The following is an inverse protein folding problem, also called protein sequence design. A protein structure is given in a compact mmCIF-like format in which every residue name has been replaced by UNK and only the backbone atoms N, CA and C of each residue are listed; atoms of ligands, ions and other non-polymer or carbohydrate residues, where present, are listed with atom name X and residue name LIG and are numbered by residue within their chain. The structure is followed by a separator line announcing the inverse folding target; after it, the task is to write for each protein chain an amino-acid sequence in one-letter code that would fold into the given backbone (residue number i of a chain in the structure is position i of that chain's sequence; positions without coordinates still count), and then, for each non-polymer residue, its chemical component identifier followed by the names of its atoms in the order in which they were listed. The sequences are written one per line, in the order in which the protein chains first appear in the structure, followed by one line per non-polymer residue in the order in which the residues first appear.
data_IF_009768072034
#
_entry.id   IF_009768072034
#
_cell.length_a   1.000
_cell.length_b   1.000
_cell.length_c   1.000
_cell.angle_alpha   90.00
_cell.angle_beta   90.00
_cell.angle_gamma   90.00
#
_symmetry.space_group_name_H-M   'P 1'
#
loop_
_entity.id
_entity.type
_entity.pdbx_description
1 polymer ?
#
# COMPACT_ATOMS: atom_id res chain seq x y z
N UNK A 1 65.71 -59.52 23.70
CA UNK A 1 67.16 -58.88 22.92
C UNK A 1 67.51 -57.59 22.97
N UNK A 2 68.39 -57.21 23.99
CA UNK A 2 69.21 -56.06 23.62
C UNK A 2 69.16 -55.05 22.85
N UNK A 3 69.01 -53.94 23.44
CA UNK A 3 69.67 -52.63 24.07
C UNK A 3 69.76 -51.57 23.39
N UNK A 4 70.17 -50.19 23.56
CA UNK A 4 70.48 -49.65 24.06
C UNK A 4 70.22 -48.18 25.04
N UNK A 5 70.39 -47.62 25.87
CA UNK A 5 70.44 -46.69 26.66
C UNK A 5 71.23 -45.55 25.66
N UNK A 6 70.78 -44.41 25.65
CA UNK A 6 71.83 -43.02 25.76
C UNK A 6 71.71 -42.12 26.35
N UNK A 7 72.20 -41.97 27.47
CA UNK A 7 71.78 -40.50 28.51
C UNK A 7 72.77 -39.24 27.70
N UNK A 8 72.34 -38.45 27.09
CA UNK A 8 73.03 -37.06 26.96
C UNK A 8 73.02 -35.75 28.05
N UNK A 9 73.49 -35.27 29.08
CA UNK A 9 73.17 -34.63 29.79
C UNK A 9 73.38 -33.13 28.78
N UNK A 10 73.20 -32.10 28.84
CA UNK A 10 73.49 -30.27 28.96
C UNK A 10 72.28 -29.52 29.31
N UNK A 11 73.12 -29.12 30.70
CA UNK A 11 73.39 -27.38 30.87
C UNK A 11 72.08 -26.57 30.63
N UNK A 12 71.82 -26.46 31.45
CA UNK A 12 71.02 -25.07 32.26
C UNK A 12 71.06 -23.67 31.26
N UNK A 13 70.71 -23.47 30.96
CA UNK A 13 70.90 -21.91 30.85
C UNK A 13 69.62 -20.54 31.48
N UNK A 14 69.63 -20.41 32.84
CA UNK A 14 68.76 -19.44 33.25
C UNK A 14 68.57 -18.21 31.88
N UNK A 15 67.65 -17.50 31.73
CA UNK A 15 67.75 -16.25 30.65
C UNK A 15 66.43 -15.63 31.59
N UNK A 16 66.66 -15.15 32.54
CA UNK A 16 65.77 -13.52 33.13
C UNK A 16 64.89 -12.91 32.09
N UNK A 17 64.02 -12.98 31.83
CA UNK A 17 63.26 -12.20 31.02
C UNK A 17 62.14 -11.61 32.07
N UNK A 18 62.40 -10.40 31.60
CA UNK A 18 61.35 -8.71 32.28
C UNK A 18 60.04 -8.94 32.21
N UNK A 19 59.45 -9.31 32.85
CA UNK A 19 57.83 -9.17 32.27
C UNK A 19 57.47 -7.69 32.28
N UNK A 20 57.43 -7.06 31.46
CA UNK A 20 57.09 -5.40 31.49
C UNK A 20 55.44 -6.11 31.48
N UNK A 21 54.70 -5.67 32.21
CA UNK A 21 53.23 -5.79 32.82
C UNK A 21 52.71 -4.60 31.63
N UNK A 22 51.76 -4.66 30.42
CA UNK A 22 51.10 -4.57 30.01
C UNK A 22 49.72 -4.18 30.46
N UNK A 23 49.50 -2.77 30.68
CA UNK A 23 48.35 -2.21 31.08
C UNK A 23 47.20 -2.24 30.08
N UNK A 24 45.95 -3.02 30.27
CA UNK A 24 45.45 -2.79 28.71
C UNK A 24 44.84 -1.54 28.61
N UNK A 25 45.12 -1.14 27.25
CA UNK A 25 44.59 0.26 26.63
C UNK A 25 42.62 0.00 26.67
N UNK A 26 41.98 1.19 27.35
CA UNK A 26 40.72 0.97 27.49
C UNK A 26 40.28 1.27 26.35
N UNK A 27 39.33 0.25 25.99
CA UNK A 27 38.77 -0.21 24.52
C UNK A 27 37.88 0.84 24.69
N UNK A 28 37.87 1.99 23.67
CA UNK A 28 36.89 3.09 23.07
C UNK A 28 35.45 2.10 22.26
N UNK A 29 34.34 2.31 23.45
CA UNK A 29 33.39 2.00 23.02
C UNK A 29 32.77 2.87 21.37
N UNK A 30 32.58 2.09 20.67
CA UNK A 30 32.27 3.12 19.32
C UNK A 30 30.75 3.42 19.74
N UNK A 31 31.07 5.04 19.67
CA UNK A 31 30.13 6.34 19.34
C UNK A 31 28.84 5.55 17.92
N UNK A 32 27.71 6.25 18.53
CA UNK A 32 26.82 5.19 18.12
C UNK A 32 27.00 6.25 16.98
N UNK A 33 27.33 5.26 15.64
CA UNK A 33 26.62 6.37 13.87
C UNK A 33 25.87 6.94 14.09
N UNK A 34 25.10 8.11 13.96
CA UNK A 34 24.46 8.60 13.44
C UNK A 34 23.55 7.98 12.15
N UNK A 35 22.14 7.30 12.31
CA UNK A 35 21.85 7.44 11.29
C UNK A 35 21.55 7.57 10.44
N UNK A 36 21.98 8.71 9.24
CA UNK A 36 21.44 9.10 8.56
C UNK A 36 20.37 9.99 8.44
N UNK A 37 19.89 10.73 9.10
CA UNK A 37 18.16 11.16 8.67
C UNK A 37 17.99 11.36 7.18
N UNK A 38 16.86 10.90 6.78
CA UNK A 38 16.33 10.53 5.77
C UNK A 38 16.08 12.23 4.99
N UNK A 39 16.94 11.73 3.84
CA UNK A 39 17.12 13.27 3.20
C UNK A 39 15.81 14.24 3.19
N UNK A 40 15.14 14.91 3.01
CA UNK A 40 13.95 15.35 3.33
C UNK A 40 13.66 15.48 0.98
N UNK A 41 14.78 15.38 0.17
CA UNK A 41 14.71 15.44 -1.00
C UNK A 41 13.75 14.36 -1.95
N UNK A 42 13.67 13.17 -0.80
CA UNK A 42 12.53 12.29 -1.25
C UNK A 42 11.13 12.79 -1.61
N UNK A 43 10.42 13.56 -1.41
CA UNK A 43 9.24 14.48 -0.71
C UNK A 43 8.97 15.41 -1.52
N UNK A 44 9.99 15.90 -2.22
CA UNK A 44 10.02 17.16 -2.65
C UNK A 44 9.58 17.13 -4.09
N UNK A 45 8.47 17.38 -4.59
CA UNK A 45 7.73 17.69 -5.91
C UNK A 45 7.65 18.98 -6.18
N UNK A 46 8.31 19.40 -7.20
CA UNK A 46 8.40 20.89 -7.76
C UNK A 46 6.69 21.52 -7.88
N UNK A 47 6.78 22.63 -7.26
CA UNK A 47 5.42 23.05 -6.91
C UNK A 47 4.42 22.72 -6.33
N UNK A 48 4.30 21.87 -5.16
CA UNK A 48 3.97 20.94 -4.14
C UNK A 48 4.55 20.95 -3.11
N UNK A 49 3.49 21.14 -1.95
CA UNK A 49 3.38 21.12 -0.68
C UNK A 49 2.96 19.46 0.02
N UNK A 50 4.20 18.50 0.26
CA UNK A 50 3.35 17.32 1.59
C UNK A 50 2.30 18.08 2.21
N UNK A 51 1.08 17.55 2.67
CA UNK A 51 0.37 17.84 3.71
C UNK A 51 -0.42 16.69 4.12
N UNK A 52 -0.03 15.57 4.14
CA UNK A 52 -0.69 14.28 4.70
C UNK A 52 0.20 13.02 4.26
N UNK A 53 0.59 12.41 4.81
CA UNK A 53 1.43 11.18 4.43
C UNK A 53 1.36 9.77 5.64
N UNK A 54 0.93 8.57 5.12
CA UNK A 54 1.49 7.67 6.00
C UNK A 54 2.48 6.69 4.72
N UNK A 55 3.78 6.49 5.67
CA UNK A 55 5.00 5.75 4.98
C UNK A 55 4.90 3.83 5.43
N UNK A 56 4.26 3.78 6.59
CA UNK A 56 3.99 2.79 7.49
C UNK A 56 4.74 2.49 8.03
N UNK A 57 5.87 2.51 8.44
CA UNK A 57 7.17 2.63 9.13
C UNK A 57 6.76 2.25 11.02
N UNK A 58 5.78 2.74 11.08
CA UNK A 58 5.17 1.97 12.35
C UNK A 58 5.01 0.69 12.57
N UNK A 59 4.86 0.01 13.87
CA UNK A 59 4.81 -1.05 14.25
C UNK A 59 3.19 -1.89 13.83
N UNK A 60 2.50 -0.99 13.64
CA UNK A 60 0.71 -1.03 13.37
C UNK A 60 0.09 0.10 12.41
N UNK A 61 -0.97 -0.36 12.02
CA UNK A 61 -1.52 0.46 11.09
C UNK A 61 -1.61 1.87 12.44
N UNK A 62 -1.43 3.15 11.90
CA UNK A 62 -1.78 4.80 12.43
C UNK A 62 -3.19 4.73 12.51
N UNK A 63 -3.83 4.39 14.13
CA UNK A 63 -5.58 4.88 13.68
C UNK A 63 -5.75 6.27 13.99
N UNK A 64 -4.93 7.05 14.08
CA UNK A 64 -4.96 9.00 13.66
C UNK A 64 -5.20 9.09 12.33
N UNK A 65 -4.56 8.08 11.55
CA UNK A 65 -5.03 8.30 10.26
C UNK A 65 -5.85 7.20 9.23
N UNK A 66 -6.12 6.49 10.02
CA UNK A 66 -7.18 5.52 8.97
C UNK A 66 -8.30 4.73 10.39
N UNK A 67 -9.47 4.45 9.56
CA UNK A 67 -10.82 4.10 10.10
C UNK A 67 -11.13 3.03 9.70
N UNK A 68 -11.72 1.76 10.19
CA UNK A 68 -12.25 0.84 8.98
C UNK A 68 -13.60 0.78 9.07
N UNK A 69 -13.93 0.11 7.70
CA UNK A 69 -15.34 -0.32 7.00
C UNK A 69 -15.31 -1.57 7.93
N UNK A 70 -16.10 -1.93 8.42
CA UNK A 70 -16.72 -3.65 8.90
C UNK A 70 -17.75 -4.44 8.65
N UNK A 71 -17.69 -5.27 7.93
CA UNK A 71 -18.82 -6.40 7.25
C UNK A 71 -19.24 -6.54 6.10
N UNK A 72 -19.77 -7.52 5.87
CA UNK A 72 -20.41 -8.45 4.89
C UNK A 72 -21.54 -8.31 4.31
N UNK A 73 -21.69 -7.02 3.40
CA UNK A 73 -23.48 -6.61 3.43
C UNK A 73 -22.96 -6.85 1.80
N UNK A 74 -22.33 -6.99 1.02
CA UNK A 74 -21.58 -7.20 -0.07
C UNK A 74 -21.52 -5.72 -1.10
N UNK A 75 -21.24 -4.46 -0.22
CA UNK A 75 -20.70 -3.63 -0.45
C UNK A 75 -21.33 -2.71 -1.38
N UNK A 76 -22.69 -2.92 -1.83
CA UNK A 76 -23.24 -2.62 -3.13
C UNK A 76 -23.00 -3.26 -4.64
N UNK A 77 -21.84 -4.32 -5.08
CA UNK A 77 -21.31 -4.93 -5.79
C UNK A 77 -21.87 -5.78 -5.47
N UNK A 78 -22.26 -6.81 -4.96
CA UNK A 78 -22.42 -8.43 -4.50
C UNK A 78 -21.28 -9.31 -4.30
N UNK A 79 -20.23 -8.17 -3.52
CA UNK A 79 -19.08 -8.57 -3.14
C UNK A 79 -19.13 -9.94 -1.69
N UNK A 80 -18.09 -10.91 -2.23
CA UNK A 80 -18.53 -12.28 -1.09
C UNK A 80 -17.74 -12.29 -0.09
N UNK A 81 -16.44 -10.83 0.13
CA UNK A 81 -15.56 -11.03 1.35
C UNK A 81 -16.94 -10.33 2.74
N UNK A 82 -15.74 -10.77 4.16
CA UNK A 82 -16.15 -9.53 4.81
C UNK A 82 -14.84 -9.10 5.23
N UNK A 83 -15.23 -7.38 5.66
CA UNK A 83 -13.99 -6.48 5.66
C UNK A 83 -14.24 -7.08 7.53
N UNK A 84 -12.78 -7.05 7.95
CA UNK A 84 -12.54 -6.83 9.34
C UNK A 84 -11.27 -5.99 9.67
N UNK A 85 -10.86 -5.68 10.54
CA UNK A 85 -9.95 -5.46 11.46
C UNK A 85 -9.13 -6.45 12.26
N UNK A 86 -8.90 -7.02 11.46
CA UNK A 86 -8.37 -8.34 12.50
C UNK A 86 -6.78 -8.35 11.89
N UNK A 87 -5.41 -8.57 12.19
CA UNK A 87 -4.55 -8.51 12.08
C UNK A 87 -4.16 -9.82 11.21
N UNK A 88 -5.02 -11.17 10.81
CA UNK A 88 -4.58 -11.56 9.76
C UNK A 88 -5.42 -11.08 7.97
N UNK A 89 -5.79 -10.18 8.17
CA UNK A 89 -6.54 -9.21 7.17
C UNK A 89 -5.47 -7.94 6.96
N UNK A 90 -5.01 -7.53 8.01
CA UNK A 90 -4.29 -6.25 7.99
C UNK A 90 -2.87 -6.26 8.84
N UNK A 91 -1.72 -5.69 8.30
CA UNK A 91 -0.93 -5.50 9.06
C UNK A 91 0.92 -4.63 8.55
N UNK A 92 1.04 -4.38 9.45
CA UNK A 92 2.59 -3.51 8.80
C UNK A 92 3.18 -4.71 9.09
N UNK A 93 4.28 -4.71 7.37
CA UNK A 93 5.17 -5.96 7.49
C UNK A 93 6.53 -5.10 6.71
N UNK A 94 7.47 -4.82 7.41
CA UNK A 94 8.80 -4.63 6.66
C UNK A 94 8.04 -3.34 6.13
N UNK A 95 7.90 -2.82 7.24
CA UNK A 95 7.60 -1.04 7.04
C UNK A 95 7.00 -1.04 5.58
N UNK A 96 5.80 -1.83 5.62
CA UNK A 96 4.59 -1.73 4.15
C UNK A 96 3.58 -1.99 4.75
N UNK A 97 1.83 -1.32 4.38
CA UNK A 97 0.91 -2.24 4.90
C UNK A 97 0.75 -3.26 4.15
N UNK A 98 0.66 -4.38 4.51
CA UNK A 98 -0.26 -5.63 4.29
C UNK A 98 -1.47 -5.98 4.37
N UNK A 99 -2.34 -5.52 2.61
CA UNK A 99 -3.97 -6.34 3.16
C UNK A 99 -4.33 -7.35 2.32
N UNK A 100 -4.51 -8.14 3.47
CA UNK A 100 -4.78 -9.63 3.07
C UNK A 100 -6.15 -10.31 2.66
N UNK A 101 -6.49 -10.81 1.52
CA UNK A 101 -7.65 -11.49 1.69
C UNK A 101 -7.32 -12.50 1.63
N UNK A 102 -8.28 -13.57 2.68
CA UNK A 102 -8.22 -15.37 2.17
C UNK A 102 -10.07 -15.60 2.80
N UNK A 103 -9.72 -17.16 2.67
CA UNK A 103 -10.52 -17.98 3.27
C UNK A 103 -10.92 -18.01 4.23
N UNK A 104 -11.89 -17.66 4.63
CA UNK A 104 -12.11 -17.63 6.41
C UNK A 104 -13.52 -18.65 6.59
N UNK A 105 -13.26 -19.63 7.06
CA UNK A 105 -14.73 -21.07 6.72
C UNK A 105 -15.07 -19.92 8.33
N UNK A 106 -14.78 -19.37 9.22
CA UNK A 106 -15.61 -18.64 10.34
C UNK A 106 -16.76 -17.79 10.34
N UNK A 107 -16.37 -17.37 9.19
CA UNK A 107 -17.13 -16.39 8.58
C UNK A 107 -19.42 -17.23 8.47
N UNK A 108 -20.04 -16.11 8.12
CA UNK A 108 -21.46 -16.39 7.81
C UNK A 108 -21.54 -17.10 6.11
N UNK A 109 -22.09 -18.42 6.16
CA UNK A 109 -22.24 -19.01 5.33
C UNK A 109 -22.65 -17.62 3.86
N UNK A 110 -22.10 -17.86 3.03
CA UNK A 110 -22.20 -16.78 2.19
C UNK A 110 -21.04 -15.65 1.74
N UNK A 111 -20.35 -15.28 2.76
CA UNK A 111 -19.04 -14.61 2.72
C UNK A 111 -17.71 -15.42 3.22
N UNK A 112 -17.77 -16.16 1.90
CA UNK A 112 -16.32 -17.66 2.59
C UNK A 112 -14.91 -16.48 2.57
N UNK A 113 -14.62 -14.90 2.65
CA UNK A 113 -13.37 -14.36 2.31
C UNK A 113 -13.25 -13.46 3.74
N UNK A 114 -12.61 -13.13 4.10
CA UNK A 114 -11.86 -12.03 5.16
C UNK A 114 -11.05 -11.13 4.45
N UNK A 115 -11.44 -9.86 3.80
CA UNK A 115 -10.53 -9.14 3.99
C UNK A 115 -10.42 -7.82 4.88
N UNK A 116 -9.77 -6.53 4.07
CA UNK A 116 -10.10 -5.27 5.05
C UNK A 116 -10.47 -4.00 4.06
N UNK A 117 -11.01 -2.98 4.65
CA UNK A 117 -10.88 -1.34 4.04
C UNK A 117 -10.71 -0.69 4.74
N UNK A 118 -9.95 0.67 4.34
CA UNK A 118 -9.57 1.28 5.48
C UNK A 118 -10.08 2.38 4.31
N UNK A 119 -10.22 3.65 5.49
CA UNK A 119 -10.30 4.87 5.36
C UNK A 119 -10.33 6.15 6.01
N UNK A 120 -9.73 7.38 4.90
CA UNK A 120 -9.88 7.97 6.24
C UNK A 120 -10.68 9.34 6.70
N UNK A 121 -11.54 8.70 5.78
CA UNK A 121 -13.09 9.17 6.51
C UNK A 121 -13.02 9.87 8.28
N UNK A 122 -13.79 10.61 8.75
CA UNK A 122 -14.02 11.42 9.84
C UNK A 122 -12.38 11.96 10.53
N UNK A 123 -11.30 11.68 9.78
CA UNK A 123 -9.82 11.88 10.35
C UNK A 123 -9.34 13.05 9.06
N UNK A 124 -9.05 12.83 7.87
CA UNK A 124 -8.57 13.03 6.79
C UNK A 124 -9.72 13.25 5.72
N UNK A 125 -9.87 14.54 4.72
CA UNK A 125 -9.96 14.80 3.87
C UNK A 125 -9.42 15.99 3.19
N UNK A 126 -9.65 15.86 1.85
CA UNK A 126 -8.91 17.28 1.20
C UNK A 126 -9.31 17.51 0.04
N UNK A 127 -10.03 19.15 -0.17
CA UNK A 127 -10.48 19.09 -1.62
C UNK A 127 -8.73 19.84 -2.94
N UNK A 128 -8.84 19.04 -3.69
CA UNK A 128 -7.62 19.49 -4.26
C UNK A 128 -6.12 18.59 -4.24
N UNK A 129 -5.34 18.56 -5.46
CA UNK A 129 -4.03 18.01 -4.79
C UNK A 129 -3.56 16.80 -5.92
N UNK A 130 -2.42 16.26 -5.38
CA UNK A 130 -1.53 15.04 -5.95
C UNK A 130 -1.86 14.70 -5.09
N UNK A 131 -2.47 13.19 -5.21
CA UNK A 131 -2.79 12.14 -4.42
C UNK A 131 -2.04 10.81 -5.11
N UNK A 132 -1.17 10.16 -4.17
CA UNK A 132 -0.41 8.92 -4.92
C UNK A 132 -0.86 7.97 -3.42
N UNK A 133 -0.39 6.99 -4.18
CA UNK A 133 0.24 5.25 -3.37
C UNK A 133 0.88 4.72 -4.00
N UNK A 134 2.09 4.66 -3.88
CA UNK A 134 2.86 3.14 -4.25
C UNK A 134 2.40 1.88 -3.76
N UNK A 135 2.11 1.15 -4.52
CA UNK A 135 1.58 -0.11 -4.63
C UNK A 135 1.89 -1.31 -5.71
N UNK A 136 2.19 -2.54 -4.72
CA UNK A 136 1.96 -4.01 -5.34
C UNK A 136 0.51 -4.37 -5.46
N UNK A 137 0.16 -4.89 -6.55
CA UNK A 137 -1.47 -5.57 -6.73
C UNK A 137 -1.32 -7.52 -6.64
N UNK A 138 -2.18 -7.45 -6.03
CA UNK A 138 -2.75 -8.98 -6.03
C UNK A 138 -3.59 -9.39 -7.30
N UNK A 139 -3.42 -10.47 -7.57
CA UNK A 139 -4.16 -11.12 -8.94
C UNK A 139 -4.78 -12.06 -8.65
N UNK A 140 -5.49 -12.99 -9.73
CA UNK A 140 -6.90 -13.96 -10.02
C UNK A 140 -8.07 -13.86 -9.79
N UNK A 141 -8.50 -14.35 -10.40
CA UNK A 141 -9.98 -14.31 -10.87
C UNK A 141 -10.98 -14.21 -9.51
N UNK A 142 -11.54 -12.57 -9.87
CA UNK A 142 -12.41 -11.97 -8.75
C UNK A 142 -11.81 -11.70 -7.47
N UNK A 143 -10.19 -11.44 -7.83
CA UNK A 143 -9.64 -10.23 -6.95
C UNK A 143 -9.40 -8.86 -7.46
N UNK A 144 -10.26 -8.01 -6.87
CA UNK A 144 -10.23 -6.76 -6.77
C UNK A 144 -9.84 -5.47 -5.90
N UNK A 145 -8.28 -5.28 -5.66
CA UNK A 145 -7.56 -4.38 -4.94
C UNK A 145 -8.47 -3.15 -5.22
N UNK A 146 -8.28 -1.92 -4.78
CA UNK A 146 -8.84 -0.73 -5.48
C UNK A 146 -8.34 0.73 -4.04
N UNK A 147 -7.58 1.56 -4.79
CA UNK A 147 -7.74 3.01 -3.86
C UNK A 147 -8.33 3.66 -4.64
N UNK A 148 -8.97 4.77 -4.08
CA UNK A 148 -10.07 5.50 -4.25
C UNK A 148 -10.34 6.36 -3.54
N UNK A 149 -11.70 7.47 -3.45
CA UNK A 149 -11.98 8.86 -2.91
C UNK A 149 -13.86 8.75 -3.17
N UNK A 150 -14.27 8.83 -1.41
CA UNK A 150 -15.68 9.16 -1.74
C UNK A 150 -15.80 10.69 -1.27
N UNK A 151 -16.72 11.37 -1.46
CA UNK A 151 -16.76 13.13 -1.51
C UNK A 151 -17.44 12.80 0.04
N UNK A 152 -16.92 13.47 1.08
CA UNK A 152 -17.05 13.75 2.29
C UNK A 152 -17.92 15.25 3.03
N UNK A 153 -18.97 14.91 2.15
CA UNK A 153 -19.97 16.05 1.91
C UNK A 153 -22.01 15.45 2.69
N UNK A 154 -21.77 14.39 3.03
CA UNK A 154 -23.11 13.15 3.67
C UNK A 154 -24.37 13.64 2.69
N UNK A 155 -23.52 13.44 1.35
CA UNK A 155 -25.48 13.43 0.39
C UNK A 155 -25.44 11.76 -0.06
N UNK A 156 -24.79 10.69 0.58
CA UNK A 156 -24.39 9.22 0.48
C UNK A 156 -24.29 8.86 -1.19
N UNK A 157 -23.97 7.83 -1.64
CA UNK A 157 -23.16 7.48 -3.41
C UNK A 157 -25.04 7.60 -4.43
N UNK A 158 -24.91 8.02 -5.29
CA UNK A 158 -23.48 9.19 -6.02
C UNK A 158 -23.48 10.24 -5.88
N UNK A 159 -24.31 10.78 -4.89
CA UNK A 159 -24.65 12.30 -4.96
C UNK A 159 -23.12 12.97 -4.35
N UNK A 160 -22.74 11.78 -3.63
CA UNK A 160 -21.28 12.32 -3.22
C UNK A 160 -20.15 12.52 -3.86
N UNK A 161 -20.07 11.53 -5.12
CA UNK A 161 -19.16 11.80 -6.01
C UNK A 161 -18.23 10.95 -5.73
N UNK A 162 -17.43 10.04 -6.72
CA UNK A 162 -16.73 9.08 -6.36
C UNK A 162 -15.46 9.25 -7.55
N UNK A 163 -13.98 9.15 -7.03
CA UNK A 163 -12.81 9.23 -7.54
C UNK A 163 -11.95 7.57 -7.62
N UNK A 164 -11.97 6.93 -8.65
CA UNK A 164 -11.15 5.80 -8.54
C UNK A 164 -9.98 6.21 -8.95
N UNK A 165 -8.91 6.37 -8.20
CA UNK A 165 -7.33 6.40 -8.85
C UNK A 165 -6.93 5.12 -9.36
N UNK A 166 -6.97 4.22 -8.92
CA UNK A 166 -7.09 2.71 -8.91
C UNK A 166 -7.98 1.81 -8.83
N UNK A 167 -8.51 1.17 -9.79
CA UNK A 167 -8.94 0.04 -9.77
C UNK A 167 -8.30 -1.43 -10.60
N UNK A 168 -8.54 -2.60 -9.92
CA UNK A 168 -7.59 -3.51 -10.87
C UNK A 168 -8.44 -4.68 -10.56
N UNK A 169 -8.60 -5.65 -11.73
CA UNK A 169 -9.75 -7.07 -11.20
C UNK A 169 -8.83 -8.11 -11.92
N UNK A 170 -8.66 -8.86 -11.21
CA UNK A 170 -7.93 -10.59 -11.68
C UNK A 170 -8.08 -10.81 -12.66
N UNK A 171 -9.04 -10.81 -13.10
CA UNK A 171 -9.34 -11.56 -14.80
C UNK A 171 -8.94 -10.71 -15.92
N UNK A 172 -8.64 -9.83 -15.79
CA UNK A 172 -7.39 -8.66 -16.60
C UNK A 172 -6.12 -8.21 -15.83
N UNK A 173 -5.08 -9.11 -15.71
CA UNK A 173 -3.97 -9.11 -15.09
C UNK A 173 -3.44 -7.88 -15.25
N UNK A 174 -3.49 -7.43 -16.61
CA UNK A 174 -2.70 -6.68 -17.57
C UNK A 174 -3.17 -5.06 -17.54
N UNK A 175 -4.21 -4.73 -17.12
CA UNK A 175 -5.10 -3.89 -16.63
C UNK A 175 -5.60 -3.44 -15.64
N UNK A 176 -5.20 -1.84 -15.92
CA UNK A 176 -5.87 -1.00 -14.40
C UNK A 176 -6.67 0.21 -14.78
N UNK A 177 -7.89 0.36 -14.23
CA UNK A 177 -9.22 1.27 -14.52
C UNK A 177 -8.75 2.84 -13.21
N UNK A 178 -9.59 3.56 -14.39
CA UNK A 178 -9.62 4.79 -13.83
C UNK A 178 -11.20 5.87 -14.02
N UNK A 179 -12.29 5.80 -12.98
CA UNK A 179 -13.25 6.08 -13.18
C UNK A 179 -13.74 7.08 -12.06
N UNK A 180 -14.58 7.81 -12.59
CA UNK A 180 -15.43 8.61 -11.74
C UNK A 180 -17.23 8.40 -11.30
N UNK A 181 -17.94 8.51 -10.95
CA UNK A 181 -18.91 8.41 -10.71
C UNK A 181 -19.90 9.71 -10.02
N UNK A 182 -20.83 10.35 -10.90
CA UNK A 182 -21.68 11.11 -9.52
C UNK A 182 -22.77 10.53 -10.72
N UNK A 183 -24.24 11.82 -9.87
CA UNK A 183 -25.58 11.30 -10.37
C UNK A 183 -25.39 11.77 -11.73
N UNK A 184 -26.17 10.79 -12.76
CA UNK A 184 -26.47 10.48 -14.00
C UNK A 184 -25.45 10.16 -14.74
N UNK A 185 -24.09 9.63 -14.50
CA UNK A 185 -22.58 8.58 -14.49
C UNK A 185 -22.60 7.75 -13.46
N UNK A 186 -23.29 6.96 -12.97
CA UNK A 186 -22.36 5.92 -11.77
C UNK A 186 -22.55 4.15 -12.09
N UNK A 187 -22.29 3.43 -11.47
CA UNK A 187 -21.71 1.75 -11.51
C UNK A 187 -21.54 1.53 -12.68
N UNK A 188 -22.44 0.93 -13.66
CA UNK A 188 -21.73 0.63 -14.95
C UNK A 188 -21.74 1.69 -16.24
N UNK A 189 -22.09 3.07 -16.02
CA UNK A 189 -22.10 3.95 -16.35
C UNK A 189 -21.06 4.85 -15.75
N UNK A 190 -20.16 4.90 -14.92
CA UNK A 190 -19.20 5.60 -14.58
C UNK A 190 -18.36 5.64 -15.56
N UNK A 191 -17.68 7.24 -16.03
CA UNK A 191 -16.61 8.05 -17.02
C UNK A 191 -15.44 7.58 -16.56
N UNK A 192 -14.71 6.72 -17.36
CA UNK A 192 -14.00 6.50 -16.82
C UNK A 192 -12.72 5.97 -18.26
N UNK A 193 -11.59 5.76 -17.95
CA UNK A 193 -10.35 4.96 -18.69
C UNK A 193 -9.74 4.00 -18.00
N UNK A 194 -8.83 2.99 -19.11
CA UNK A 194 -8.18 1.97 -18.76
C UNK A 194 -6.62 2.17 -19.34
N UNK A 195 -5.71 1.36 -19.08
CA UNK A 195 -4.45 1.34 -19.24
C UNK A 195 -3.98 0.27 -18.99
N UNK A 196 -3.53 -0.27 -20.60
CA UNK A 196 -3.24 -1.69 -20.43
C UNK A 196 -1.39 -1.73 -20.26
N UNK A 197 -0.79 -2.45 -19.09
CA UNK A 197 0.27 -2.63 -18.92
C UNK A 197 0.84 -4.17 -18.68
N UNK A 198 2.61 -4.57 -18.49
CA UNK A 198 2.66 -5.75 -18.11
C UNK A 198 1.96 -6.53 -17.18
N UNK A 199 1.00 -7.60 -17.23
CA UNK A 199 0.72 -8.01 -16.36
C UNK A 199 1.62 -8.77 -15.24
N UNK A 200 2.95 -9.49 -15.36
CA UNK A 200 3.80 -9.87 -14.75
C UNK A 200 4.85 -8.34 -13.83
N UNK A 201 4.09 -7.56 -14.68
CA UNK A 201 4.93 -6.07 -13.97
C UNK A 201 3.90 -6.13 -12.22
N UNK A 202 2.38 -5.65 -12.94
CA UNK A 202 1.41 -5.66 -11.79
C UNK A 202 1.69 -6.25 -10.46
N UNK A 203 1.69 -7.64 -11.07
CA UNK A 203 1.80 -8.80 -9.96
C UNK A 203 2.99 -8.74 -8.96
N UNK A 204 4.38 -8.23 -9.81
CA UNK A 204 5.68 -8.62 -9.16
C UNK A 204 6.68 -7.46 -8.54
N UNK A 205 6.24 -6.08 -8.98
CA UNK A 205 6.83 -4.88 -8.86
C UNK A 205 6.23 -4.05 -8.30
N UNK A 206 6.26 -3.05 -7.63
CA UNK A 206 5.62 -1.70 -7.22
C UNK A 206 5.61 -0.66 -7.87
N UNK A 207 3.97 0.09 -8.31
CA UNK A 207 3.94 0.74 -9.13
C UNK A 207 3.27 2.44 -8.21
N UNK A 208 3.48 3.22 -8.61
CA UNK A 208 2.81 4.20 -8.06
C UNK A 208 1.33 4.94 -8.68
N UNK A 209 0.25 5.32 -8.63
CA UNK A 209 -1.17 5.50 -8.90
C UNK A 209 -1.19 6.68 -8.47
N UNK A 210 -1.93 7.74 -9.44
CA UNK A 210 -1.85 9.21 -8.72
C UNK A 210 -2.91 9.65 -9.75
N UNK A 211 -3.64 10.54 -8.48
CA UNK A 211 -4.44 11.39 -9.11
C UNK A 211 -3.97 13.17 -8.94
N UNK A 212 -3.60 13.89 -9.95
CA UNK A 212 -3.68 15.26 -9.87
C UNK A 212 -4.75 16.12 -10.29
N UNK A 213 -5.60 16.36 -9.34
CA UNK A 213 -6.55 17.16 -8.78
C UNK A 213 -6.54 18.67 -8.91
N UNK A 214 -7.44 18.83 -9.89
CA UNK A 214 -7.45 20.95 -9.28
C UNK A 214 -9.11 21.15 -10.07
N UNK A 215 -9.25 22.27 -9.87
CA UNK A 215 -10.30 23.28 -10.49
C UNK A 215 -10.91 22.57 -11.96
N UNK A 216 -12.33 22.13 -11.52
CA UNK A 216 -12.24 21.35 -13.43
C UNK A 216 -11.34 20.39 -14.05
N UNK A 217 -10.56 20.14 -13.56
CA UNK A 217 -9.62 18.80 -14.08
C UNK A 217 -9.55 18.03 -13.00
N UNK A 218 -8.96 16.62 -13.46
CA UNK A 218 -8.77 15.53 -12.90
C UNK A 218 -7.66 14.82 -13.93
N UNK A 219 -6.82 14.51 -13.42
CA UNK A 219 -5.58 13.47 -14.03
C UNK A 219 -5.13 12.40 -13.69
N UNK A 220 -5.35 11.67 -14.10
CA UNK A 220 -4.37 9.92 -13.89
C UNK A 220 -3.16 9.39 -14.37
N UNK A 221 -2.33 9.08 -13.61
CA UNK A 221 -0.56 8.64 -13.57
C UNK A 221 -0.41 7.44 -13.18
N UNK A 222 0.06 6.61 -13.85
CA UNK A 222 0.51 5.12 -13.57
C UNK A 222 2.38 5.32 -13.86
N UNK A 223 2.70 5.45 -12.87
CA UNK A 223 4.10 5.92 -12.47
C UNK A 223 4.26 6.95 -12.84
N UNK A 224 4.97 7.92 -13.49
CA UNK A 224 4.94 9.36 -14.22
C UNK A 224 4.67 9.52 -15.91
N UNK A 225 3.58 8.42 -15.94
CA UNK A 225 3.41 8.98 -17.17
C UNK A 225 1.57 8.83 -17.17
N UNK A 226 1.25 10.04 -17.80
CA UNK A 226 -0.24 10.49 -17.53
C UNK A 226 -0.97 9.23 -18.96
N UNK A 227 -1.96 8.68 -18.26
CA UNK A 227 -2.54 7.71 -19.10
C UNK A 227 -4.62 8.16 -19.38
N UNK A 228 -5.25 9.60 -18.79
CA UNK A 228 -6.36 9.43 -18.75
C UNK A 228 -5.89 11.09 -17.91
N UNK A 229 -7.39 12.00 -18.59
CA UNK A 229 -7.76 13.07 -18.23
C UNK A 229 -8.86 13.51 -18.33
N UNK A 230 -9.35 13.88 -17.29
CA UNK A 230 -11.18 14.66 -17.48
C UNK A 230 -11.75 16.06 -17.10
N UNK A 231 -12.55 16.45 -17.75
CA UNK A 231 -12.79 17.95 -17.19
C UNK A 231 -14.92 17.76 -17.35
N UNK A 232 -14.59 18.79 -16.99
CA UNK A 232 -17.00 19.09 -17.14
C UNK A 232 -17.43 18.90 -18.31
N UNK A 233 -16.64 19.15 -19.29
CA UNK A 233 -17.24 18.97 -21.02
C UNK A 233 -16.74 17.23 -21.19
N UNK A 234 -16.13 16.05 -20.39
CA UNK A 234 -16.15 14.72 -21.22
C UNK A 234 -17.24 14.22 -20.14
N UNK A 235 -17.99 14.83 -19.38
CA UNK A 235 -19.11 13.93 -18.14
C UNK A 235 -20.57 14.43 -18.82
N UNK A 236 -21.55 13.43 -18.36
CA UNK A 236 -23.54 13.64 -19.17
C UNK A 236 -23.75 14.44 -18.51
N UNK A 237 -23.69 14.50 -16.89
CA UNK A 237 -24.23 15.73 -16.16
C UNK A 237 -23.27 16.42 -14.97
N UNK A 238 -23.73 17.09 -14.39
CA UNK A 238 -22.44 18.17 -13.27
C UNK A 238 -21.83 17.36 -13.24
N UNK A 239 -21.01 18.50 -12.83
CA UNK A 239 -19.24 17.71 -12.16
C UNK A 239 -19.33 18.57 -10.88
N UNK A 240 -19.31 17.47 -9.95
CA UNK A 240 -19.32 17.56 -8.66
C UNK A 240 -18.02 17.14 -7.25
N UNK A 241 -16.92 17.61 -8.51
CA UNK A 241 -15.62 17.22 -7.47
C UNK A 241 -14.79 18.37 -7.51
N UNK A 242 -15.72 19.26 -6.49
CA UNK A 242 -15.26 20.68 -6.14
C UNK A 242 -15.16 20.72 -4.28
N UNK A 243 -15.64 19.63 -3.60
CA UNK A 243 -15.12 19.49 -2.52
C UNK A 243 -14.60 18.23 -1.57
N UNK A 244 -14.50 18.52 -0.54
CA UNK A 244 -13.73 17.29 0.69
C UNK A 244 -14.46 15.84 -0.67
N UNK A 245 -13.01 15.07 -0.21
CA UNK A 245 -12.47 13.99 -0.36
C UNK A 245 -12.23 13.13 0.43
N UNK A 246 -12.76 12.17 0.93
CA UNK A 246 -11.37 10.77 2.07
C UNK A 246 -11.13 9.75 1.07
N UNK A 247 -10.18 9.64 1.24
CA UNK A 247 -9.31 8.42 0.58
C UNK A 247 -10.00 6.84 1.40
N UNK A 248 -9.70 6.09 0.28
CA UNK A 248 -10.39 3.77 0.81
C UNK A 248 -8.96 3.78 0.11
N UNK A 249 -9.08 2.44 0.57
CA UNK A 249 -7.80 1.47 0.20
C UNK A 249 -9.10 0.22 0.95
N UNK A 250 -9.11 -1.14 -0.14
CA UNK A 250 -9.68 -1.66 0.02
C UNK A 250 -8.77 -3.28 -0.89
N UNK A 251 -9.27 -4.50 -0.56
CA UNK A 251 -9.08 -5.78 -1.35
C UNK A 251 -10.10 -6.50 -1.55
N UNK A 252 -11.40 -5.96 -2.57
CA UNK A 252 -12.62 -6.79 -2.82
C UNK A 252 -12.29 -8.54 -3.04
N UNK A 253 -13.16 -9.00 -2.94
CA UNK A 253 -13.17 -10.72 -3.28
C UNK A 253 -14.87 -10.82 -3.87
N UNK A 254 -14.67 -11.39 -4.70
CA UNK A 254 -15.68 -11.40 -6.36
C UNK A 254 -16.43 -10.06 -6.12
N UNK A 255 -17.70 -10.23 -6.98
CA UNK A 255 -18.51 -9.13 -7.35
C UNK A 255 -18.90 -9.03 -8.41
N UNK A 256 -20.07 -8.02 -9.09
CA UNK A 256 -20.68 -7.45 -10.24
C UNK A 256 -19.16 -7.68 -11.70
N UNK A 257 -17.87 -6.43 -10.95
CA UNK A 257 -17.35 -6.18 -11.63
C UNK A 257 -16.13 -7.49 -12.60
N UNK A 258 -15.41 -7.78 -11.25
CA UNK A 258 -14.25 -8.58 -11.00
C UNK A 258 -14.63 -10.14 -11.39
N UNK A 259 -16.06 -9.94 -11.40
CA UNK A 259 -16.60 -11.54 -11.32
C UNK A 259 -16.32 -12.24 -9.47
N UNK A 260 -16.60 -13.63 -9.76
CA UNK A 260 -16.14 -14.66 -8.70
C UNK A 260 -14.95 -15.23 -8.66
N UNK A 261 -14.52 -15.63 -7.37
CA UNK A 261 -13.17 -16.59 -7.73
C UNK A 261 -13.33 -17.58 -7.78
N UNK A 262 -12.30 -18.05 -9.21
CA UNK A 262 -13.17 -20.21 -9.47
C UNK A 262 -11.66 -20.76 -8.96
N UNK A 263 -11.57 -21.71 -9.64
CA UNK A 263 -10.52 -23.08 -9.16
C UNK A 263 -9.28 -22.31 -9.87
N UNK A 264 -8.84 -21.40 -10.13
CA UNK A 264 -7.43 -20.72 -10.85
C UNK A 264 -7.33 -19.65 -9.77
N UNK A 265 -8.06 -19.35 -9.06
CA UNK A 265 -7.89 -18.00 -7.67
C UNK A 265 -7.23 -19.09 -6.58
N UNK A 266 -6.32 -18.52 -6.05
CA UNK A 266 -5.40 -18.55 -4.62
C UNK A 266 -5.79 -18.10 -3.97
N UNK A 267 -5.69 -18.41 -2.55
CA UNK A 267 -5.33 -17.37 -1.88
C UNK A 267 -3.92 -18.12 -0.63
N UNK A 268 -4.13 -16.92 0.33
CA UNK A 268 -4.08 -16.03 0.25
C UNK A 268 -3.98 -15.10 -0.87
N UNK A 269 -4.60 -13.85 -0.78
CA UNK A 269 -3.83 -12.64 -1.93
C UNK A 269 -3.39 -11.84 -1.25
N UNK A 270 -2.79 -10.53 -1.51
CA UNK A 270 -2.12 -9.47 -1.11
C UNK A 270 -1.93 -8.08 -1.82
N UNK A 271 -2.41 -6.99 -1.36
CA UNK A 271 -2.37 -5.90 -1.89
C UNK A 271 -1.27 -4.90 -0.79
N UNK A 272 -0.03 -4.98 -1.02
CA UNK A 272 1.02 -4.78 -0.32
C UNK A 272 1.19 -2.77 -0.79
N UNK A 273 1.15 -1.87 0.09
CA UNK A 273 1.27 -0.86 0.19
C UNK A 273 2.55 -0.12 1.00
N UNK A 274 3.35 0.92 -0.19
CA UNK A 274 4.98 1.22 0.76
C UNK A 274 4.22 2.89 1.10
N UNK A 275 3.42 3.44 0.59
CA UNK A 275 2.97 4.84 0.89
C UNK A 275 1.97 5.57 0.24
N UNK A 276 1.16 6.25 1.51
CA UNK A 276 0.08 7.10 0.83
C UNK A 276 0.54 8.46 0.90
N UNK A 277 0.79 9.37 -0.08
CA UNK A 277 1.25 10.80 -0.16
C UNK A 277 0.35 11.46 -0.56
N UNK A 278 -0.07 12.52 0.43
CA UNK A 278 -0.97 14.07 -0.16
C UNK A 278 -0.36 15.20 -0.64
N UNK A 279 -0.42 15.70 -2.02
CA UNK A 279 0.02 17.24 -1.90
C UNK A 279 -0.84 18.08 -2.18
N UNK A 280 -0.09 19.64 -1.79
CA UNK A 280 -0.98 20.56 -2.71
C UNK A 280 -0.38 21.47 -2.55
N UNK A 281 -0.98 22.50 -3.67
CA UNK A 281 -0.21 23.62 -4.47
C UNK A 281 0.06 24.68 -3.30
N UNK A 282 0.97 25.46 -3.24
CA UNK A 282 0.34 26.46 -2.28
C UNK A 282 -0.11 27.55 -2.11
#
# INVERSE_FOLDING_TARGET
MYKKLHILLCTTLLLEACTALLTPEPTQTPSPTSIPSATPAAWDRDGWNIVWHDEFDGPELDRANWNFDIGGNGWGNAEWEAYTDKPENIRIENGMLVIEAREDPTLPAGRPYSSTRIKTQGLHSWKYGHIEARMKLPYGQGIWPAFWMLGDNNRGWPASGEIDILEHIGKTPDTIYATVHAPGYSGGNGVGSKLVVSADSLKNDFHVFVIEWQENELHWYFDDQEYFKLTPADVPSDWIFDHDFFIIMNLAVGGRFPGYPDKTTTFPQFMTVDYVRVYQRP
#
